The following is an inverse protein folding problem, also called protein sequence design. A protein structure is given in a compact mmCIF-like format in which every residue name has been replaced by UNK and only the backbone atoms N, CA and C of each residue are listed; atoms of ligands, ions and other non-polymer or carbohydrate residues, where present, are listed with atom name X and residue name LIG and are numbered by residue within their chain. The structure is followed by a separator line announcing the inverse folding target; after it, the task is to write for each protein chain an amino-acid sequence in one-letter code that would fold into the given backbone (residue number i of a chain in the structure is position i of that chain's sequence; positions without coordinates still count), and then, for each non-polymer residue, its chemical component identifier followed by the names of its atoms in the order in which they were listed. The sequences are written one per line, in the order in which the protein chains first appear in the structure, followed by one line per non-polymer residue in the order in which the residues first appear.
data_IF_147519390011
#
_entry.id   IF_147519390011
#
_cell.length_a   1.000
_cell.length_b   1.000
_cell.length_c   1.000
_cell.angle_alpha   90.00
_cell.angle_beta   90.00
_cell.angle_gamma   90.00
#
_symmetry.space_group_name_H-M   'P 1'
#
loop_
_entity.id
_entity.type
_entity.pdbx_description
1 polymer ?
#
# COMPACT_ATOMS: atom_id res chain seq x y z
N UNK A 1 -6.11 -7.09 11.02
CA UNK A 1 -6.23 -7.30 9.97
C UNK A 1 -6.88 -6.37 8.83
N UNK A 2 -6.16 -6.18 7.26
CA UNK A 2 -6.57 -5.45 6.49
C UNK A 2 -8.43 -5.37 5.91
N UNK A 3 -9.29 -4.52 6.06
CA UNK A 3 -10.15 -4.34 4.80
C UNK A 3 -10.35 -3.49 4.15
N UNK A 4 -10.80 -3.60 3.00
CA UNK A 4 -11.33 -3.17 1.56
C UNK A 4 -12.07 -2.33 1.79
N UNK A 5 -12.59 -1.45 1.38
CA UNK A 5 -13.86 -0.53 1.00
C UNK A 5 -13.87 -0.20 -0.28
N UNK A 6 -14.43 -0.99 -1.30
CA UNK A 6 -14.76 -0.66 -2.24
C UNK A 6 -15.46 1.10 -2.51
N UNK A 7 -14.41 1.98 -3.13
CA UNK A 7 -14.92 3.79 -3.64
C UNK A 7 -15.08 3.71 -4.84
N UNK A 8 -14.58 3.03 -5.65
CA UNK A 8 -15.09 3.15 -7.59
C UNK A 8 -15.91 2.25 -8.18
N UNK A 9 -16.64 2.50 -8.89
CA UNK A 9 -16.99 1.09 -10.28
C UNK A 9 -15.82 0.49 -10.57
N UNK A 10 -16.30 -1.06 -10.45
CA UNK A 10 -15.05 -1.96 -11.17
C UNK A 10 -14.44 -1.51 -12.91
N UNK A 11 -13.88 -1.33 -13.18
CA UNK A 11 -13.15 -1.02 -14.47
C UNK A 11 -13.36 -2.13 -15.25
N UNK A 12 -13.27 -1.97 -16.82
CA UNK A 12 -13.30 -3.06 -17.49
C UNK A 12 -12.22 -4.37 -17.61
N UNK A 13 -11.33 -3.91 -16.90
CA UNK A 13 -10.30 -5.38 -16.50
C UNK A 13 -10.37 -5.53 -15.12
N UNK A 14 -11.85 -5.04 -14.56
CA UNK A 14 -12.29 -5.54 -12.99
C UNK A 14 -11.15 -5.21 -11.81
N UNK A 15 -10.23 -3.81 -11.89
CA UNK A 15 -9.59 -2.86 -11.07
C UNK A 15 -10.88 -1.99 -10.54
N UNK A 16 -10.84 -2.00 -9.47
CA UNK A 16 -11.56 -0.67 -8.80
C UNK A 16 -10.74 -0.07 -7.88
N UNK A 17 -10.72 1.20 -7.01
CA UNK A 17 -10.14 2.29 -6.22
C UNK A 17 -10.81 1.75 -4.36
N UNK A 18 -9.74 1.28 -3.83
CA UNK A 18 -10.38 0.80 -2.32
C UNK A 18 -9.87 1.81 -1.10
N UNK A 19 -10.62 2.31 -0.13
CA UNK A 19 -10.15 2.70 0.54
C UNK A 19 -9.58 1.50 1.57
N UNK A 20 -8.28 1.34 2.36
CA UNK A 20 -8.07 0.23 3.17
C UNK A 20 -8.14 0.57 4.55
N UNK A 21 -8.51 0.00 5.46
CA UNK A 21 -8.79 0.33 7.12
C UNK A 21 -7.92 -0.86 7.42
N UNK A 22 -7.30 -0.05 8.54
CA UNK A 22 -6.69 -0.90 9.32
C UNK A 22 -7.63 -1.08 11.05
N UNK A 23 -7.27 -2.30 11.32
CA UNK A 23 -7.92 -2.10 13.02
C UNK A 23 -7.29 -1.57 13.99
N UNK A 24 -5.42 -1.37 13.77
CA UNK A 24 -5.04 -0.25 14.76
C UNK A 24 -4.14 0.71 13.80
N UNK A 25 -3.50 1.79 14.38
CA UNK A 25 -2.57 2.49 13.65
C UNK A 25 -1.55 1.32 13.21
N UNK A 26 -1.06 1.61 12.49
CA UNK A 26 0.50 0.61 11.91
C UNK A 26 1.10 1.54 11.18
N UNK A 27 2.63 1.21 11.50
CA UNK A 27 3.67 1.94 10.37
C UNK A 27 3.82 1.25 9.09
N UNK A 28 4.35 2.18 8.52
CA UNK A 28 4.87 1.62 6.74
C UNK A 28 5.15 0.21 7.03
N UNK A 29 6.32 -0.29 7.66
CA UNK A 29 7.05 -1.75 7.64
C UNK A 29 5.85 -2.93 8.39
N UNK A 30 5.30 -2.13 9.52
CA UNK A 30 3.96 -3.08 9.51
C UNK A 30 3.05 -3.44 8.61
N UNK A 31 2.51 -2.04 8.15
CA UNK A 31 1.31 -2.49 7.00
C UNK A 31 1.97 -3.47 5.47
N UNK A 32 3.09 -3.07 5.27
CA UNK A 32 4.09 -3.87 4.29
C UNK A 32 3.75 -6.01 4.84
N UNK A 33 4.43 -5.75 6.25
CA UNK A 33 4.65 -6.84 6.17
C UNK A 33 3.32 -7.90 6.53
N UNK A 34 2.28 -7.11 6.94
CA UNK A 34 0.60 -7.61 6.90
C UNK A 34 0.48 -7.74 5.52
N UNK A 35 0.48 -6.99 4.30
CA UNK A 35 0.21 -7.39 2.92
C UNK A 35 1.27 -8.80 2.89
N UNK A 36 2.61 -8.39 2.49
CA UNK A 36 3.59 -9.26 2.38
C UNK A 36 2.73 -10.60 3.08
N UNK A 37 1.99 -10.74 3.92
CA UNK A 37 2.43 -12.44 4.92
C UNK A 37 0.44 -12.66 4.32
N UNK A 38 0.04 -11.73 4.82
CA UNK A 38 -2.00 -12.02 4.57
C UNK A 38 -2.17 -12.13 3.00
N UNK A 39 -1.65 -11.55 2.32
CA UNK A 39 -2.06 -11.21 0.88
C UNK A 39 -0.56 -12.00 -0.16
N UNK A 40 0.41 -13.11 0.41
CA UNK A 40 1.31 -13.28 -0.34
C UNK A 40 0.96 -13.96 -1.80
N UNK A 41 -0.08 -14.07 -2.40
CA UNK A 41 -0.52 -14.30 -3.58
C UNK A 41 -0.76 -12.90 -4.98
N UNK A 42 -0.65 -11.71 -4.07
CA UNK A 42 -0.77 -10.72 -4.51
C UNK A 42 0.46 -10.27 -5.36
N UNK A 43 0.43 -9.25 -6.37
CA UNK A 43 1.38 -8.31 -6.61
C UNK A 43 1.05 -7.10 -6.53
N UNK A 44 1.93 -5.93 -7.07
CA UNK A 44 2.10 -4.80 -7.03
C UNK A 44 2.85 -3.77 -6.68
N UNK A 45 2.97 -2.61 -6.61
CA UNK A 45 3.81 -1.87 -5.62
C UNK A 45 2.85 -1.09 -4.20
N UNK A 46 4.00 -0.79 -3.52
CA UNK A 46 3.74 0.39 -2.22
C UNK A 46 4.21 1.60 -2.46
N UNK A 47 3.36 3.24 -2.61
CA UNK A 47 3.44 4.40 -3.30
C UNK A 47 3.38 4.95 -1.78
N UNK A 48 4.49 5.43 -1.61
CA UNK A 48 4.73 5.94 0.06
C UNK A 48 4.50 7.85 -0.62
N UNK A 49 3.83 8.22 -0.14
CA UNK A 49 3.72 9.77 0.01
C UNK A 49 4.28 10.32 0.88
N UNK A 50 5.14 11.48 0.96
CA UNK A 50 5.91 11.73 1.69
C UNK A 50 5.49 13.15 1.41
N UNK A 51 5.21 14.35 2.08
CA UNK A 51 4.41 15.86 1.82
C UNK A 51 5.63 16.39 1.62
N UNK A 52 7.18 16.50 1.83
CA UNK A 52 8.11 17.06 2.36
C UNK A 52 8.56 17.08 0.49
N UNK A 53 8.38 15.87 -0.41
CA UNK A 53 8.51 16.45 -1.99
C UNK A 53 7.77 16.14 -2.71
N UNK A 54 8.29 16.82 -4.19
CA UNK A 54 6.87 17.36 -5.10
C UNK A 54 5.62 16.05 -4.92
N UNK A 55 3.87 16.24 -5.34
CA UNK A 55 3.38 15.30 -5.46
C UNK A 55 3.61 14.22 -6.66
N UNK A 56 4.76 14.29 -7.46
CA UNK A 56 4.84 13.44 -8.86
C UNK A 56 5.70 12.82 -8.14
N UNK A 57 6.98 12.56 -7.08
CA UNK A 57 8.01 12.13 -6.30
C UNK A 57 7.47 11.08 -5.54
N UNK A 58 6.59 9.99 -5.55
CA UNK A 58 6.36 9.09 -4.46
C UNK A 58 8.05 7.91 -4.92
N UNK A 59 8.55 7.68 -3.57
CA UNK A 59 8.89 6.15 -3.21
C UNK A 59 7.92 5.29 -3.47
N UNK A 60 8.27 4.71 -4.63
CA UNK A 60 7.86 3.01 -4.76
C UNK A 60 8.78 2.02 -4.75
N UNK A 61 7.49 1.00 -4.20
CA UNK A 61 8.48 -0.40 -4.11
C UNK A 61 7.50 -1.38 -4.52
N UNK A 62 8.55 -2.26 -5.32
CA UNK A 62 7.62 -3.23 -6.21
C UNK A 62 7.41 -4.53 -5.41
N UNK A 63 6.11 -5.20 -5.27
CA UNK A 63 6.59 -6.50 -4.60
C UNK A 63 5.63 -7.57 -5.23
N UNK A 64 5.80 -8.60 -5.12
CA UNK A 64 5.32 -10.13 -5.85
C UNK A 64 5.61 -11.43 -4.79
N UNK A 65 4.06 -11.64 -4.82
CA UNK A 65 4.11 -13.65 -4.09
C UNK A 65 4.89 -13.40 -2.32
N UNK A 66 4.81 -11.85 -1.71
CA UNK A 66 4.94 -11.99 -0.67
C UNK A 66 6.74 -12.05 0.13
N UNK A 67 7.04 -10.99 -1.43
CA UNK A 67 8.67 -10.77 -1.46
C UNK A 67 8.44 -9.23 -2.07
N UNK A 68 9.19 -8.34 -1.48
CA UNK A 68 9.73 -7.53 -1.89
C UNK A 68 10.68 -7.41 -2.55
N UNK A 69 10.80 -6.41 -3.82
CA UNK A 69 11.66 -6.07 -5.07
C UNK A 69 13.30 -5.60 -4.35
N UNK A 70 13.08 -4.34 -4.06
CA UNK A 70 13.75 -3.39 -3.06
C UNK A 70 13.73 -3.41 -1.46
N UNK A 71 14.97 -2.92 -1.19
CA UNK A 71 14.68 -2.76 0.48
C UNK A 71 14.38 -1.22 0.85
N UNK A 72 13.24 -1.31 1.98
CA UNK A 72 12.93 0.03 1.88
C UNK A 72 13.72 0.60 3.01
N UNK A 73 14.04 2.21 3.68
CA UNK A 73 14.94 2.47 4.26
C UNK A 73 14.48 2.63 5.40
N UNK A 74 15.19 2.49 6.44
CA UNK A 74 14.42 2.11 7.67
C UNK A 74 13.74 3.34 8.53
N UNK A 75 14.19 4.31 8.20
CA UNK A 75 13.65 6.04 8.77
C UNK A 75 12.03 5.79 8.17
N UNK A 76 11.72 5.21 7.02
CA UNK A 76 10.41 5.10 6.16
C UNK A 76 9.92 4.15 6.63
N UNK A 77 10.23 2.76 7.33
CA UNK A 77 9.26 1.79 7.89
C UNK A 77 8.92 2.61 9.36
N UNK A 78 9.29 2.94 9.93
CA UNK A 78 9.11 3.53 11.27
C UNK A 78 8.11 4.77 11.31
N UNK A 79 7.92 5.33 10.10
CA UNK A 79 6.77 6.21 10.23
C UNK A 79 5.41 5.76 10.32
N UNK A 80 4.43 6.28 10.62
CA UNK A 80 2.56 6.08 10.95
C UNK A 80 2.25 6.34 9.59
N UNK A 81 1.38 5.78 9.69
CA UNK A 81 0.07 5.57 8.35
C UNK A 81 -0.74 6.85 8.77
N UNK A 82 -1.00 7.45 8.18
CA UNK A 82 -2.69 8.54 7.89
C UNK A 82 -3.90 7.76 7.43
N UNK A 83 -3.34 7.84 6.06
CA UNK A 83 -4.63 7.10 5.36
C UNK A 83 -3.81 5.82 4.00
N UNK A 84 -4.63 4.66 3.92
CA UNK A 84 -4.05 4.34 2.85
C UNK A 84 -5.33 4.06 2.33
N UNK A 85 -4.87 4.21 0.15
CA UNK A 85 -5.62 4.06 -0.54
C UNK A 85 -5.16 2.71 -1.53
N UNK A 86 -6.17 1.87 -2.55
CA UNK A 86 -5.45 0.95 -2.96
C UNK A 86 -6.59 1.03 -4.46
N UNK A 87 -5.29 0.13 -5.34
CA UNK A 87 -6.22 0.32 -7.15
C UNK A 87 -5.67 -1.15 -7.43
N UNK A 88 -6.31 -1.59 -7.14
CA UNK A 88 -5.92 -3.08 -8.35
C UNK A 88 -7.56 -4.04 -8.58
N UNK A 89 -7.37 -5.24 -9.11
CA UNK A 89 -8.49 -6.34 -9.36
C UNK A 89 -7.23 -7.24 -9.40
N UNK A 90 -7.87 -9.11 -9.50
CA UNK A 90 -7.74 -9.80 -8.55
C UNK A 90 -6.53 -10.42 -8.00
N UNK A 91 -5.24 -10.58 -8.59
CA UNK A 91 -4.12 -10.10 -7.61
C UNK A 91 -3.07 -9.25 -8.04
N UNK A 92 -3.30 -8.33 -8.58
CA UNK A 92 -2.92 -6.92 -8.79
C UNK A 92 -3.48 -5.83 -7.87
N UNK A 93 -2.77 -5.71 -6.79
CA UNK A 93 -3.13 -4.71 -5.92
C UNK A 93 -2.09 -3.46 -5.67
N UNK A 94 -2.12 -2.31 -5.98
CA UNK A 94 -1.70 -1.27 -5.33
C UNK A 94 -1.88 -0.66 -4.52
N UNK A 95 -0.94 -0.15 -3.44
CA UNK A 95 -1.02 0.54 -2.26
C UNK A 95 -0.71 1.79 -2.62
N UNK A 96 -1.18 2.83 -2.06
CA UNK A 96 -0.88 4.17 -1.57
C UNK A 96 -1.06 4.68 -0.31
N UNK A 97 0.50 4.57 0.39
CA UNK A 97 0.62 5.38 1.62
C UNK A 97 0.53 6.60 2.03
N UNK A 98 0.03 7.42 2.64
CA UNK A 98 -0.15 8.45 3.45
C UNK A 98 0.69 8.69 4.98
N UNK A 99 1.31 9.44 5.20
CA UNK A 99 2.28 9.27 6.20
C UNK A 99 1.93 10.34 7.10
N UNK A 100 1.74 10.46 8.73
CA UNK A 100 2.35 11.25 9.57
C UNK A 100 3.13 11.92 9.82
N UNK A 101 3.00 13.45 9.84
CA UNK A 101 4.10 14.49 9.94
C UNK A 101 5.12 14.86 10.96
#
# INVERSE_FOLDING_TARGET
MIRFIQTSEESGDCSAYYDVKLDRPHTVGEFINLVLIERKGEWGKFEIYSQNVSWLDYEKYEYRYGVLNDAIPKNLLEKKIISIKANGGWTNMDYLLKLEQ
#
